data_IF_183148362304
#
_entry.id   IF_183148362304
#
_cell.length_a   1.000
_cell.length_b   1.000
_cell.length_c   1.000
_cell.angle_alpha   90.00
_cell.angle_beta   90.00
_cell.angle_gamma   90.00
#
_symmetry.space_group_name_H-M   'P 1'
#
loop_
_entity.id
_entity.type
_entity.pdbx_description
1 polymer ?
#
# COMPACT_ATOMS: atom_id res chain seq x y z
N UNK A 1 -22.93 -25.77 -16.26
CA UNK A 1 -23.36 -24.41 -15.86
C UNK A 1 -21.71 -23.83 -16.22
N UNK A 2 -22.65 -22.53 -16.19
CA UNK A 2 -21.17 -21.69 -16.60
C UNK A 2 -21.20 -20.88 -15.01
N UNK A 3 -20.06 -21.24 -14.93
CA UNK A 3 -19.66 -20.10 -13.89
C UNK A 3 -19.52 -18.88 -14.23
N UNK A 4 -20.64 -18.10 -13.09
CA UNK A 4 -20.18 -16.14 -13.43
C UNK A 4 -19.07 -16.13 -13.16
N UNK A 5 -18.59 -14.81 -13.72
CA UNK A 5 -17.03 -14.89 -13.70
C UNK A 5 -16.72 -13.46 -12.49
N UNK A 6 -17.18 -13.94 -11.14
CA UNK A 6 -16.90 -13.17 -9.98
C UNK A 6 -15.71 -13.95 -9.60
N UNK A 7 -14.76 -12.58 -9.04
CA UNK A 7 -13.59 -12.94 -8.51
C UNK A 7 -13.70 -13.41 -6.49
N UNK A 8 -12.73 -13.53 -6.29
CA UNK A 8 -13.05 -14.33 -4.92
C UNK A 8 -13.39 -13.33 -3.67
N UNK A 9 -13.82 -12.04 -4.03
CA UNK A 9 -14.19 -11.45 -3.07
C UNK A 9 -15.06 -10.50 -3.50
N UNK A 10 -15.82 -11.12 -4.48
CA UNK A 10 -17.42 -10.80 -4.99
C UNK A 10 -18.40 -10.72 -3.65
N UNK A 11 -19.23 -9.78 -4.03
CA UNK A 11 -20.02 -9.35 -2.82
C UNK A 11 -19.83 -8.46 -1.52
N UNK A 12 -18.21 -8.13 -2.08
CA UNK A 12 -17.46 -7.29 -0.62
C UNK A 12 -17.63 -5.31 -1.31
N UNK A 13 -18.21 -5.32 -0.13
CA UNK A 13 -18.31 -3.37 -0.50
C UNK A 13 -17.21 -2.65 0.14
N UNK A 14 -16.56 -1.79 -0.79
CA UNK A 14 -15.83 -0.89 -0.36
C UNK A 14 -16.09 0.76 -0.83
N UNK A 15 -15.63 1.35 0.45
CA UNK A 15 -15.84 2.40 0.30
C UNK A 15 -14.24 3.17 -0.35
N UNK A 16 -13.96 4.24 -0.95
CA UNK A 16 -12.24 4.43 -1.32
C UNK A 16 -12.63 6.16 -1.33
N UNK A 17 -12.51 6.82 -0.38
CA UNK A 17 -11.92 8.00 -0.47
C UNK A 17 -10.91 8.54 -0.84
N UNK A 18 -11.12 8.93 -1.74
CA UNK A 18 -9.96 9.96 -3.58
C UNK A 18 -8.90 10.48 -2.67
N UNK A 19 -7.74 9.32 -3.02
CA UNK A 19 -5.81 9.61 -2.70
C UNK A 19 -5.32 9.50 -3.69
N UNK A 20 -4.25 9.08 -3.32
CA UNK A 20 -3.19 9.21 -4.66
C UNK A 20 -1.91 7.57 -3.67
N UNK A 21 -1.52 7.00 -4.76
CA UNK A 21 0.06 6.34 -4.03
C UNK A 21 -1.33 4.80 -3.81
N UNK A 22 -0.67 4.49 -2.77
CA UNK A 22 -1.09 3.41 -1.79
C UNK A 22 -2.88 3.22 -1.70
N UNK A 23 -3.26 4.15 -1.65
CA UNK A 23 -4.87 4.00 -1.63
C UNK A 23 -5.48 3.26 -2.43
N UNK A 24 -5.62 4.24 -3.59
CA UNK A 24 -5.97 3.85 -4.76
C UNK A 24 -5.77 2.33 -5.28
N UNK A 25 -3.94 2.08 -5.17
CA UNK A 25 -3.90 0.67 -5.64
C UNK A 25 -4.80 -0.81 -4.86
N UNK A 26 -4.25 -0.26 -3.56
CA UNK A 26 -5.25 -1.31 -2.74
C UNK A 26 -6.75 -1.37 -3.15
N UNK A 27 -7.13 -0.44 -3.23
CA UNK A 27 -8.37 -0.11 -3.49
C UNK A 27 -8.70 -1.36 -5.32
N UNK A 28 -7.49 -1.06 -6.09
CA UNK A 28 -7.27 -2.00 -7.44
C UNK A 28 -7.21 -3.14 -7.23
N UNK A 29 -6.50 -3.82 -6.22
CA UNK A 29 -6.43 -4.82 -6.62
C UNK A 29 -8.12 -5.24 -5.88
N UNK A 30 -8.54 -5.34 -4.75
CA UNK A 30 -9.82 -5.45 -4.03
C UNK A 30 -10.75 -5.57 -5.21
N UNK A 31 -11.28 -4.41 -6.09
CA UNK A 31 -11.51 -4.25 -7.51
C UNK A 31 -11.56 -5.25 -8.14
N UNK A 32 -10.22 -5.64 -8.88
CA UNK A 32 -9.43 -7.13 -9.46
C UNK A 32 -9.97 -8.36 -9.18
N UNK A 33 -9.89 -8.38 -7.94
CA UNK A 33 -10.73 -9.56 -6.93
C UNK A 33 -11.91 -9.74 -7.04
N UNK A 34 -12.94 -8.74 -7.65
CA UNK A 34 -14.13 -8.49 -7.50
C UNK A 34 -15.17 -8.13 -6.50
N UNK A 35 -14.23 -7.26 -5.62
CA UNK A 35 -15.04 -6.27 -4.89
C UNK A 35 -15.84 -5.05 -5.28
N UNK A 36 -16.71 -4.86 -4.91
CA UNK A 36 -17.61 -3.65 -5.20
C UNK A 36 -16.96 -2.33 -4.69
N UNK A 37 -15.94 -1.74 -5.46
CA UNK A 37 -15.52 -0.76 -5.64
C UNK A 37 -16.36 0.75 -5.49
N UNK A 38 -15.98 1.68 -4.15
CA UNK A 38 -17.18 2.92 -5.05
C UNK A 38 -16.39 3.70 -4.65
N UNK A 39 -15.40 4.73 -5.58
CA UNK A 39 -14.70 5.50 -5.38
C UNK A 39 -15.33 6.97 -5.28
N UNK A 40 -15.13 7.79 -3.98
CA UNK A 40 -15.80 8.73 -3.48
C UNK A 40 -14.61 10.25 -3.45
N UNK A 41 -15.50 10.75 -5.35
CA UNK A 41 -13.86 11.89 -5.71
C UNK A 41 -14.56 13.30 -4.90
N UNK A 42 -13.44 14.48 -5.70
CA UNK A 42 -13.89 16.25 -4.84
C UNK A 42 -14.17 16.64 -5.89
N UNK A 43 -15.44 17.60 -6.13
CA UNK A 43 -15.82 18.03 -7.11
C UNK A 43 -14.99 18.61 -7.84
N UNK A 44 -14.66 18.70 -9.40
CA UNK A 44 -13.81 19.02 -9.81
C UNK A 44 -14.01 20.52 -10.33
N UNK A 45 -13.20 21.43 -10.57
CA UNK A 45 -13.89 23.13 -10.77
C UNK A 45 -13.82 23.50 -12.22
N UNK A 46 -13.60 22.26 -13.21
CA UNK A 46 -13.45 22.38 -14.57
C UNK A 46 -13.52 21.26 -15.34
N UNK A 47 -15.45 21.13 -15.54
CA UNK A 47 -15.64 19.99 -16.36
C UNK A 47 -14.76 18.94 -16.51
N UNK A 48 -14.83 18.21 -15.87
CA UNK A 48 -13.85 17.23 -15.64
C UNK A 48 -13.84 16.43 -17.14
N UNK A 49 -12.64 16.25 -17.09
CA UNK A 49 -12.06 15.24 -18.58
C UNK A 49 -12.05 13.83 -17.92
N UNK A 50 -12.46 13.01 -18.57
CA UNK A 50 -11.77 11.57 -18.55
C UNK A 50 -10.50 11.19 -17.68
N UNK A 51 -10.09 11.46 -16.46
CA UNK A 51 -8.86 10.60 -15.98
C UNK A 51 -8.13 9.60 -16.52
N UNK A 52 -7.15 9.55 -17.41
CA UNK A 52 -6.93 8.25 -18.11
C UNK A 52 -5.67 7.77 -17.09
N UNK A 53 -6.08 7.04 -16.17
CA UNK A 53 -5.82 6.26 -15.09
C UNK A 53 -6.08 5.25 -14.95
N UNK A 54 -5.48 4.41 -15.53
CA UNK A 54 -5.70 2.75 -15.91
C UNK A 54 -5.26 1.93 -14.39
N UNK A 55 -5.15 2.72 -13.29
CA UNK A 55 -5.07 2.41 -11.17
C UNK A 55 -6.73 2.62 -11.50
N UNK A 56 -7.49 3.14 -11.58
CA UNK A 56 -8.97 3.77 -11.39
C UNK A 56 -9.70 2.50 -12.05
N UNK A 57 -9.13 1.26 -12.36
CA UNK A 57 -10.09 0.83 -13.17
C UNK A 57 -10.65 -0.68 -12.01
N UNK A 58 -12.07 -0.80 -12.23
CA UNK A 58 -12.49 -1.38 -11.46
C UNK A 58 -12.99 -0.97 -10.41
N UNK A 59 -14.01 0.19 -10.55
CA UNK A 59 -14.33 1.36 -9.67
C UNK A 59 -15.92 1.66 -10.37
N UNK A 60 -16.90 2.57 -9.48
CA UNK A 60 -17.60 3.34 -9.56
C UNK A 60 -17.63 4.61 -8.74
N UNK A 61 -17.38 5.62 -9.64
CA UNK A 61 -16.98 6.81 -9.44
C UNK A 61 -18.39 7.44 -8.85
N UNK A 62 -18.01 7.92 -7.66
CA UNK A 62 -19.19 9.00 -7.08
C UNK A 62 -18.24 10.87 -6.97
N UNK A 63 -18.93 11.70 -7.13
CA UNK A 63 -18.54 13.33 -6.48
C UNK A 63 -18.99 13.57 -5.38
N UNK A 64 -18.28 14.03 -4.55
CA UNK A 64 -19.07 14.45 -3.29
C UNK A 64 -18.05 15.19 -2.45
N UNK A 65 -18.62 16.92 -1.73
CA UNK A 65 -17.83 17.72 -1.12
C UNK A 65 -17.76 17.47 0.25
N UNK A 66 -16.69 16.69 0.87
CA UNK A 66 -16.79 16.12 2.06
C UNK A 66 -16.92 17.11 2.79
N UNK A 67 -16.71 18.54 2.74
CA UNK A 67 -16.67 19.37 3.87
C UNK A 67 -18.59 19.94 3.76
N UNK A 68 -19.46 19.51 2.97
CA UNK A 68 -20.66 20.10 3.06
C UNK A 68 -21.11 19.09 3.94
N UNK A 69 -22.32 19.28 4.59
CA UNK A 69 -23.02 18.53 4.84
C UNK A 69 -23.77 17.49 4.19
N UNK A 70 -24.24 17.71 2.86
CA UNK A 70 -24.45 16.69 2.10
C UNK A 70 -23.39 15.80 2.05
N UNK A 71 -22.43 16.15 1.42
CA UNK A 71 -21.46 15.36 0.97
C UNK A 71 -21.28 14.12 2.17
N UNK A 72 -21.07 14.29 2.95
CA UNK A 72 -20.57 13.89 4.35
C UNK A 72 -21.53 12.76 4.86
N UNK A 73 -23.18 13.02 4.73
CA UNK A 73 -24.39 12.52 4.94
C UNK A 73 -24.16 11.63 3.40
N UNK A 74 -23.86 11.61 2.61
CA UNK A 74 -23.79 10.78 1.67
C UNK A 74 -22.61 9.81 1.69
N UNK A 75 -21.56 9.89 2.21
CA UNK A 75 -20.57 9.14 2.57
C UNK A 75 -20.98 8.54 4.06
N UNK A 76 -21.02 8.93 4.80
CA UNK A 76 -22.06 7.90 6.03
C UNK A 76 -23.34 7.41 5.52
N UNK A 77 -23.85 7.37 4.65
CA UNK A 77 -25.08 6.45 3.54
C UNK A 77 -24.42 4.97 3.07
N UNK A 78 -23.41 5.61 2.42
CA UNK A 78 -22.40 4.64 1.65
C UNK A 78 -21.83 3.49 2.43
N UNK A 79 -21.13 4.54 3.89
CA UNK A 79 -20.39 3.53 4.92
C UNK A 79 -20.86 2.32 5.58
N UNK A 80 -22.91 2.94 5.65
CA UNK A 80 -23.65 2.21 6.72
C UNK A 80 -23.96 0.78 5.75
N UNK A 81 -23.45 0.63 4.42
CA UNK A 81 -23.63 -0.73 3.95
C UNK A 81 -22.41 -1.41 3.46
N UNK A 82 -20.77 -0.53 4.25
CA UNK A 82 -19.47 -1.25 3.37
C UNK A 82 -19.75 -2.26 4.22
N UNK A 83 -18.34 -2.77 4.10
CA UNK A 83 -17.50 -3.98 4.47
C UNK A 83 -16.16 -3.03 4.99
N UNK A 84 -15.93 -2.20 3.99
CA UNK A 84 -14.30 -1.45 4.47
C UNK A 84 -14.64 -0.06 4.00
N UNK A 85 -14.07 0.49 4.65
CA UNK A 85 -13.69 2.31 4.18
C UNK A 85 -12.06 2.10 3.68
N UNK A 86 -11.64 2.74 2.65
CA UNK A 86 -10.31 3.05 2.71
C UNK A 86 -9.69 5.27 2.66
N UNK A 87 -9.01 4.85 3.49
CA UNK A 87 -8.70 6.54 3.49
C UNK A 87 -7.07 6.86 3.25
N UNK A 88 -6.64 7.65 3.07
CA UNK A 88 -5.13 7.68 2.94
C UNK A 88 -4.74 9.08 3.65
N UNK A 89 -5.46 10.06 4.48
CA UNK A 89 -5.48 11.38 4.73
C UNK A 89 -4.24 11.55 5.52
N UNK A 90 -4.01 12.51 5.94
CA UNK A 90 -2.80 13.00 7.45
C UNK A 90 -4.03 12.80 9.06
N UNK A 91 -3.40 12.19 9.51
CA UNK A 91 -4.12 11.37 10.70
C UNK A 91 -4.68 13.11 11.15
N UNK A 92 -6.25 12.46 12.01
CA UNK A 92 -7.31 13.75 11.99
C UNK A 92 -7.74 14.23 10.98
N UNK A 93 -7.57 14.09 9.75
CA UNK A 93 -8.32 14.42 8.36
C UNK A 93 -9.76 14.17 8.55
N UNK A 94 -10.13 13.11 8.56
CA UNK A 94 -11.28 12.37 8.67
C UNK A 94 -12.31 12.44 9.53
N UNK A 95 -11.47 12.49 10.47
CA UNK A 95 -12.21 13.21 12.29
C UNK A 95 -13.11 14.65 11.88
N UNK A 96 -11.84 15.99 11.49
CA UNK A 96 -12.77 16.91 11.40
C UNK A 96 -13.50 17.04 10.37
N UNK A 97 -13.57 16.08 9.34
CA UNK A 97 -14.75 16.02 8.28
C UNK A 97 -16.15 15.40 8.69
N UNK A 98 -16.02 14.64 10.23
CA UNK A 98 -17.21 13.91 10.53
C UNK A 98 -16.89 12.70 10.35
N UNK A 99 -16.30 12.05 9.21
CA UNK A 99 -15.74 10.92 8.61
C UNK A 99 -15.07 9.64 9.53
N UNK A 100 -14.77 10.55 10.56
CA UNK A 100 -13.46 9.35 11.25
C UNK A 100 -14.22 7.95 12.16
N UNK A 101 -13.40 6.88 12.45
CA UNK A 101 -13.65 5.43 12.78
C UNK A 101 -15.12 5.70 13.48
N UNK A 102 -14.89 6.88 14.65
CA UNK A 102 -15.90 6.85 15.94
C UNK A 102 -17.32 7.16 15.23
N UNK A 103 -17.42 8.29 14.05
CA UNK A 103 -18.55 8.52 13.57
C UNK A 103 -19.22 7.41 12.50
N UNK A 104 -18.05 6.54 11.71
CA UNK A 104 -18.43 5.79 10.73
C UNK A 104 -19.12 4.32 11.77
N UNK A 105 -18.34 4.23 12.99
CA UNK A 105 -19.00 3.23 13.99
C UNK A 105 -20.43 3.54 14.43
N UNK A 106 -20.59 4.77 14.53
CA UNK A 106 -22.27 4.79 15.13
C UNK A 106 -22.95 4.66 13.72
N UNK A 107 -23.04 4.65 12.51
CA UNK A 107 -23.69 3.75 11.28
C UNK A 107 -23.77 2.29 10.90
N UNK A 108 -22.34 1.74 11.12
CA UNK A 108 -21.73 0.42 11.10
C UNK A 108 -20.70 0.14 12.04
N UNK A 109 -20.50 -0.50 13.24
CA UNK A 109 -19.71 -1.36 14.13
C UNK A 109 -19.29 -1.99 13.38
N UNK A 110 -19.45 -2.77 11.99
CA UNK A 110 -18.76 -3.98 11.46
C UNK A 110 -18.07 -3.22 10.24
N UNK A 111 -17.41 -1.99 9.98
CA UNK A 111 -16.72 -1.82 9.01
C UNK A 111 -15.24 -1.67 9.66
N UNK A 112 -14.76 -2.22 9.13
CA UNK A 112 -13.47 -2.14 8.74
C UNK A 112 -12.63 -0.92 8.18
N UNK A 113 -12.68 0.21 9.09
CA UNK A 113 -11.67 1.29 8.96
C UNK A 113 -10.21 1.25 8.52
N UNK A 114 -9.75 1.33 7.02
CA UNK A 114 -8.37 1.42 6.84
C UNK A 114 -7.63 2.37 6.35
N UNK A 115 -6.64 3.07 7.39
CA UNK A 115 -6.11 4.23 6.79
C UNK A 115 -4.60 3.55 6.72
N UNK A 116 -4.28 4.48 5.58
CA UNK A 116 -3.25 4.46 4.42
C UNK A 116 -2.52 5.21 5.10
N UNK A 117 -1.08 5.60 6.04
CA UNK A 117 -0.51 6.49 5.62
C UNK A 117 1.16 6.26 5.64
N UNK A 118 1.97 7.13 6.15
CA UNK A 118 3.53 6.89 5.88
C UNK A 118 4.23 6.47 6.98
N UNK A 119 3.85 7.50 7.71
CA UNK A 119 4.01 7.59 9.41
C UNK A 119 3.44 6.66 10.20
N UNK A 120 2.10 6.29 10.04
CA UNK A 120 1.20 5.87 10.89
C UNK A 120 -0.01 7.29 11.87
N UNK A 121 -0.63 6.72 12.37
CA UNK A 121 -1.70 7.61 13.13
C UNK A 121 -0.90 8.47 13.90
N UNK A 122 0.37 7.95 14.53
CA UNK A 122 1.07 8.49 16.29
C UNK A 122 1.69 8.79 16.12
N UNK A 123 2.61 9.39 17.04
CA UNK A 123 4.50 9.39 16.84
C UNK A 123 4.54 11.18 16.32
N UNK A 124 5.66 11.52 16.24
CA UNK A 124 6.39 12.50 16.14
C UNK A 124 6.27 13.27 14.82
N UNK A 125 6.40 12.23 13.91
CA UNK A 125 6.29 12.37 12.34
C UNK A 125 5.01 12.30 11.69
N UNK A 126 4.05 11.69 12.49
CA UNK A 126 2.49 11.39 12.08
C UNK A 126 1.95 12.61 11.43
N UNK A 127 1.93 13.59 11.57
CA UNK A 127 1.51 15.09 10.94
C UNK A 127 2.56 15.29 9.75
N UNK A 128 4.07 15.30 9.53
CA UNK A 128 4.40 15.51 8.86
C UNK A 128 4.29 14.90 7.54
N UNK A 129 4.86 15.64 6.48
CA UNK A 129 4.47 15.54 4.51
C UNK A 129 5.99 14.80 4.76
N UNK A 130 5.12 13.82 3.34
CA UNK A 130 6.50 12.52 2.49
C UNK A 130 5.72 12.28 1.69
N UNK A 131 6.39 11.29 1.24
CA UNK A 131 6.32 10.75 -0.09
C UNK A 131 7.32 8.83 0.04
N UNK A 132 7.07 8.38 -0.32
CA UNK A 132 7.43 7.04 -0.69
C UNK A 132 9.12 6.74 0.10
N UNK A 133 10.12 7.58 -0.91
CA UNK A 133 11.83 8.05 -0.46
C UNK A 133 11.78 8.13 0.78
N UNK A 134 11.16 9.16 1.52
CA UNK A 134 11.10 9.85 3.03
C UNK A 134 10.79 8.70 4.30
N UNK A 135 10.44 7.55 3.69
CA UNK A 135 9.41 6.83 4.61
C UNK A 135 10.65 5.80 4.65
N UNK A 136 11.10 5.13 3.37
CA UNK A 136 11.98 4.10 3.46
C UNK A 136 13.76 4.73 3.70
N UNK A 137 13.74 5.88 3.58
CA UNK A 137 15.08 6.71 3.88
C UNK A 137 15.04 6.15 5.79
N UNK A 138 13.68 5.86 6.35
CA UNK A 138 14.22 5.83 8.05
C UNK A 138 14.26 4.93 8.70
N UNK A 139 13.83 4.01 8.03
CA UNK A 139 14.03 3.00 8.55
C UNK A 139 15.33 2.17 7.51
N UNK A 140 16.33 2.36 7.21
CA UNK A 140 17.46 1.60 6.43
C UNK A 140 17.20 1.08 5.65
N UNK A 141 16.12 0.70 4.83
CA UNK A 141 15.54 -0.26 3.39
C UNK A 141 16.41 0.93 2.42
N UNK A 142 16.18 2.37 2.59
CA UNK A 142 16.80 3.09 1.30
C UNK A 142 18.34 2.98 1.51
N UNK A 143 19.01 2.98 2.42
CA UNK A 143 20.08 3.43 2.63
C UNK A 143 21.27 1.37 2.22
N UNK A 144 19.91 0.71 1.95
CA UNK A 144 20.93 -0.51 2.03
C UNK A 144 20.95 -0.93 0.33
N UNK A 145 19.85 0.09 -0.88
CA UNK A 145 19.62 0.25 -2.05
C UNK A 145 20.93 1.26 -2.60
N UNK A 146 21.80 0.48 -3.47
CA UNK A 146 22.55 1.39 -4.45
C UNK A 146 24.00 0.42 -4.75
N UNK A 147 24.84 1.12 -5.50
CA UNK A 147 26.23 0.56 -5.47
C UNK A 147 26.97 1.24 -4.20
N UNK A 148 28.29 0.16 -3.88
CA UNK A 148 29.10 0.45 -3.18
C UNK A 148 30.08 2.34 -3.87
N UNK A 149 29.90 2.86 -2.62
CA UNK A 149 30.73 4.12 -2.89
C UNK A 149 29.85 4.88 -4.30
N UNK A 150 28.60 4.50 -3.98
CA UNK A 150 27.90 5.16 -4.87
C UNK A 150 26.45 6.18 -3.34
N UNK A 151 26.01 7.22 -3.95
CA UNK A 151 24.43 7.52 -3.00
C UNK A 151 23.51 6.20 -3.12
N UNK A 152 22.58 6.03 -2.21
CA UNK A 152 21.72 5.73 -2.22
C UNK A 152 20.53 6.00 -4.14
N UNK A 153 19.93 5.16 -4.16
CA UNK A 153 18.90 5.11 -5.23
C UNK A 153 17.66 4.47 -5.19
N UNK A 154 16.89 5.17 -4.98
CA UNK A 154 15.26 5.00 -4.58
C UNK A 154 14.88 3.97 -5.90
N UNK A 155 14.02 2.93 -4.93
CA UNK A 155 13.64 1.96 -6.45
C UNK A 155 12.50 2.11 -6.82
N UNK A 156 12.22 3.20 -7.34
CA UNK A 156 10.83 3.70 -7.95
C UNK A 156 9.97 4.20 -6.41
N UNK A 157 8.78 3.71 -6.77
CA UNK A 157 8.35 4.11 -5.11
C UNK A 157 7.50 2.61 -4.66
N UNK A 158 8.02 1.60 -5.60
CA UNK A 158 7.69 0.03 -4.88
C UNK A 158 7.68 -0.53 -3.58
N UNK A 159 8.61 -0.07 -2.96
CA UNK A 159 8.83 -0.18 -1.79
C UNK A 159 7.87 -0.36 -0.67
N UNK A 160 7.65 1.57 -0.12
CA UNK A 160 7.19 2.04 0.77
C UNK A 160 5.48 1.91 0.10
N UNK A 161 5.38 2.96 -1.00
CA UNK A 161 3.95 3.10 -1.67
C UNK A 161 3.33 1.68 -1.50
N UNK A 162 4.10 0.46 -2.29
CA UNK A 162 3.47 -0.86 -2.98
C UNK A 162 3.50 -1.21 -2.04
N UNK A 163 4.96 -2.85 -1.97
CA UNK A 163 5.05 -3.45 -1.21
C UNK A 163 4.97 -3.50 0.19
N UNK A 164 5.41 -1.93 0.85
CA UNK A 164 4.93 -2.09 2.59
C UNK A 164 4.20 -1.44 2.57
N UNK A 165 3.15 -0.69 2.01
CA UNK A 165 2.15 0.17 1.96
C UNK A 165 0.26 -0.26 1.94
N UNK A 166 0.31 -0.16 0.44
CA UNK A 166 -0.71 -0.82 -0.19
C UNK A 166 -1.08 -2.31 0.05
N UNK A 167 -0.16 -3.06 -0.08
CA UNK A 167 -0.07 -4.59 0.33
C UNK A 167 -0.12 -5.03 1.97
N UNK A 168 0.36 -4.04 2.84
CA UNK A 168 -0.36 -4.33 3.89
C UNK A 168 -1.48 -4.00 4.65
N UNK A 169 -1.86 -2.85 4.09
CA UNK A 169 -3.33 -2.60 3.87
C UNK A 169 -4.57 -3.99 3.45
N UNK A 170 -4.25 -4.03 2.65
CA UNK A 170 -4.85 -5.53 2.02
C UNK A 170 -4.88 -6.64 3.14
N UNK A 171 -3.69 -7.09 3.46
CA UNK A 171 -3.14 -7.90 4.65
C UNK A 171 -4.29 -7.95 5.77
N UNK A 172 -4.01 -6.69 6.25
CA UNK A 172 -4.89 -5.97 7.41
C UNK A 172 -6.51 -5.36 6.90
N UNK A 173 -6.88 -5.61 5.99
CA UNK A 173 -8.34 -5.36 5.58
C UNK A 173 -8.80 -6.95 5.75
N UNK A 174 -8.51 -7.50 4.97
CA UNK A 174 -8.78 -9.09 4.57
C UNK A 174 -8.61 -10.07 5.77
N UNK A 175 -7.78 -9.77 6.52
CA UNK A 175 -7.26 -10.01 8.32
C UNK A 175 -8.73 -9.80 9.18
N UNK A 176 -8.87 -8.88 8.97
CA UNK A 176 -9.85 -7.79 9.95
C UNK A 176 -11.33 -8.39 9.63
N UNK A 177 -11.61 -8.61 8.06
CA UNK A 177 -12.70 -9.13 7.22
C UNK A 177 -12.98 -10.59 8.11
N UNK A 178 -12.15 -11.65 7.97
CA UNK A 178 -11.47 -12.88 8.61
C UNK A 178 -12.88 -12.90 10.38
N UNK A 179 -11.44 -11.64 10.66
CA UNK A 179 -11.85 -11.57 12.69
C UNK A 179 -13.11 -11.39 12.55
N UNK A 180 -13.96 -10.28 11.86
CA UNK A 180 -15.03 -10.19 11.76
C UNK A 180 -16.26 -11.38 11.61
N UNK A 181 -15.66 -12.54 11.02
CA UNK A 181 -16.49 -13.63 11.04
C UNK A 181 -16.81 -14.40 12.38
N UNK A 182 -16.10 -13.90 13.50
CA UNK A 182 -15.95 -14.50 14.77
C UNK A 182 -16.76 -13.76 15.86
N UNK A 183 -16.14 -12.45 15.56
CA UNK A 183 -16.39 -10.82 16.37
C UNK A 183 -18.07 -10.20 16.15
N UNK A 184 -18.19 -10.73 14.72
CA UNK A 184 -19.17 -10.04 14.62
C UNK A 184 -19.27 -8.29 14.21
N UNK A 185 -17.77 -7.75 14.59
CA UNK A 185 -17.09 -6.41 14.07
C UNK A 185 -16.21 -6.25 13.69
N UNK A 186 -16.35 -4.75 12.90
CA UNK A 186 -15.44 -4.00 12.33
C UNK A 186 -14.19 -3.67 13.37
N UNK A 187 -13.13 -3.02 12.81
CA UNK A 187 -11.94 -2.03 13.36
C UNK A 187 -11.09 -1.26 12.74
N UNK A 188 -10.51 -0.63 13.30
CA UNK A 188 -9.39 -0.25 12.54
C UNK A 188 -8.26 -1.10 12.33
N UNK A 189 -7.74 -0.78 10.79
CA UNK A 189 -6.28 -1.42 10.46
C UNK A 189 -5.80 0.25 10.13
N UNK A 190 -4.68 0.69 11.08
CA UNK A 190 -3.41 1.61 10.74
C UNK A 190 -2.85 0.84 10.00
N UNK A 191 -2.48 0.74 8.16
CA UNK A 191 -1.22 1.19 8.52
C UNK A 191 -0.34 2.12 7.56
N UNK A 192 1.10 1.65 8.10
CA UNK A 192 1.89 2.92 8.00
C UNK A 192 3.01 2.14 7.14
N UNK A 193 3.66 2.97 5.91
CA UNK A 193 4.75 2.35 4.85
C UNK A 193 5.97 2.05 6.21
N UNK A 194 6.62 3.01 6.76
CA UNK A 194 7.36 2.71 7.41
C UNK A 194 7.13 1.15 8.29
N UNK A 195 6.63 0.82 8.91
CA UNK A 195 6.58 -0.14 9.44
C UNK A 195 6.30 -1.49 7.96
N UNK A 196 5.19 -1.62 7.58
CA UNK A 196 4.99 -2.53 6.74
C UNK A 196 6.40 -2.57 5.39
N UNK A 197 7.18 -1.45 5.07
CA UNK A 197 8.51 -1.94 4.43
C UNK A 197 9.40 -2.26 5.18
N UNK A 198 9.35 -2.23 6.76
CA UNK A 198 9.92 -2.57 7.82
C UNK A 198 10.16 -4.35 7.69
N UNK A 199 8.56 -4.63 7.93
CA UNK A 199 8.22 -5.66 7.81
C UNK A 199 9.25 -6.48 6.30
N UNK A 200 8.67 -6.27 5.63
CA UNK A 200 8.92 -6.75 4.11
C UNK A 200 10.67 -6.84 3.80
N UNK A 201 11.07 -6.11 4.67
CA UNK A 201 12.80 -6.29 5.13
C UNK A 201 12.89 -7.02 6.04
N UNK A 202 12.25 -7.92 6.38
CA UNK A 202 12.47 -8.76 7.33
C UNK A 202 13.97 -10.05 7.43
N UNK A 203 13.82 -9.91 6.05
CA UNK A 203 15.07 -11.42 5.85
C UNK A 203 16.24 -10.79 6.24
N UNK A 204 16.72 -9.37 5.40
CA UNK A 204 17.68 -8.36 5.91
C UNK A 204 17.95 -8.35 7.23
N UNK A 205 16.89 -7.89 8.11
CA UNK A 205 17.37 -7.72 9.64
C UNK A 205 17.49 -8.78 10.44
N UNK A 206 17.06 -10.06 9.69
CA UNK A 206 17.83 -11.25 10.20
C UNK A 206 18.82 -12.09 9.85
N UNK A 207 19.21 -11.63 8.79
CA UNK A 207 20.51 -11.54 8.48
C UNK A 207 21.60 -11.01 8.97
N UNK A 208 21.08 -9.65 9.17
CA UNK A 208 22.19 -8.74 10.14
C UNK A 208 22.37 -9.14 11.64
N UNK A 209 21.08 -9.64 12.02
CA UNK A 209 21.56 -10.42 13.22
C UNK A 209 22.72 -11.36 13.38
N UNK A 210 22.37 -12.43 12.19
CA UNK A 210 23.08 -13.76 12.13
C UNK A 210 24.40 -13.06 11.79
N UNK A 211 25.35 -12.13 11.57
CA UNK A 211 25.95 -11.44 10.76
C UNK A 211 26.43 -12.03 9.10
N UNK A 212 24.94 -12.26 8.52
CA UNK A 212 25.30 -12.53 7.35
C UNK A 212 24.91 -11.07 6.24
N UNK A 213 25.10 -10.52 6.92
CA UNK A 213 24.43 -8.96 6.68
C UNK A 213 25.17 -7.64 6.78
N UNK A 214 25.49 -6.68 5.76
CA UNK A 214 26.43 -5.45 6.35
C UNK A 214 25.82 -3.96 6.50
N UNK A 215 25.47 -3.60 6.87
CA UNK A 215 25.33 -1.95 6.66
C UNK A 215 25.42 -0.98 5.40
N UNK A 216 27.23 -1.92 4.99
CA UNK A 216 27.50 -1.17 3.63
C UNK A 216 26.81 -2.15 2.49
N UNK A 217 25.63 -0.75 1.74
CA UNK A 217 25.26 -1.07 0.56
C UNK A 217 26.02 -1.50 -0.40
N UNK A 218 25.52 -2.52 -1.22
CA UNK A 218 26.56 -2.87 -2.55
C UNK A 218 27.37 -4.31 -2.39
N UNK A 219 27.70 -4.17 -1.01
CA UNK A 219 28.36 -5.00 -0.62
C UNK A 219 28.06 -6.86 0.08
N UNK A 220 26.91 -6.92 -0.18
CA UNK A 220 26.18 -7.79 0.50
C UNK A 220 26.04 -9.38 -0.95
N UNK A 221 25.32 -9.88 -0.34
CA UNK A 221 24.68 -11.32 -1.30
C UNK A 221 23.88 -10.86 -2.38
N UNK A 222 22.71 -9.75 -1.56
CA UNK A 222 21.79 -9.94 -2.63
C UNK A 222 21.41 -8.24 -3.05
N UNK A 223 22.26 -7.26 -3.00
CA UNK A 223 22.38 -6.06 -3.63
C UNK A 223 23.70 -5.80 -4.57
N UNK A 224 23.92 -6.44 -5.33
CA UNK A 224 24.75 -6.48 -6.30
C UNK A 224 26.33 -6.60 -5.89
N UNK A 225 26.85 -6.89 -4.75
CA UNK A 225 27.54 -7.27 -4.42
C UNK A 225 28.46 -8.32 -4.72
N UNK A 226 27.79 -9.66 -4.68
CA UNK A 226 28.18 -10.93 -4.94
C UNK A 226 28.01 -10.72 -6.95
N UNK A 227 29.22 -10.98 -7.55
CA UNK A 227 29.18 -11.31 -9.13
C UNK A 227 28.27 -12.03 -9.67
N UNK A 228 27.97 -13.51 -8.58
CA UNK A 228 27.04 -14.32 -9.39
C UNK A 228 25.21 -14.06 -8.72
N UNK A 229 25.10 -12.78 -8.56
CA UNK A 229 23.45 -11.95 -8.24
C UNK A 229 23.67 -10.63 -8.33
N UNK A 230 24.23 -10.29 -9.56
CA UNK A 230 23.78 -8.94 -10.39
C UNK A 230 23.58 -8.67 -11.55
N UNK A 231 23.20 -7.73 -12.45
CA UNK A 231 23.25 -7.29 -13.82
C UNK A 231 24.52 -6.78 -14.96
N UNK A 232 24.80 -7.68 -15.48
CA UNK A 232 25.87 -7.64 -16.79
C UNK A 232 25.76 -7.04 -18.13
N UNK A 233 26.43 -6.16 -18.72
CA UNK A 233 26.71 -5.60 -19.76
C UNK A 233 26.66 -6.32 -20.72
N UNK A 234 26.33 -6.71 -21.84
CA UNK A 234 26.30 -7.61 -23.03
C UNK A 234 26.65 -7.22 -24.30
N UNK A 235 27.42 -7.30 -25.17
CA UNK A 235 28.54 -6.59 -26.50
C UNK A 235 27.00 -6.05 -27.09
N UNK A 236 25.97 -5.88 -27.04
CA UNK A 236 24.92 -5.23 -27.86
C UNK A 236 24.48 -3.64 -26.98
N UNK A 237 24.97 -3.76 -25.89
CA UNK A 237 24.44 -2.50 -24.47
C UNK A 237 23.66 -2.90 -24.05
N UNK A 238 23.03 -4.15 -24.29
CA UNK A 238 21.94 -4.14 -23.30
C UNK A 238 22.47 -5.25 -21.86
N UNK A 239 21.54 -5.53 -21.23
CA UNK A 239 22.21 -6.50 -19.85
C UNK A 239 21.82 -7.67 -19.82
N UNK A 240 22.08 -8.50 -19.01
CA UNK A 240 21.24 -9.37 -18.05
C UNK A 240 21.46 -9.90 -17.30
N UNK A 241 20.62 -10.56 -16.46
CA UNK A 241 20.68 -10.49 -14.94
C UNK A 241 21.28 -12.06 -14.38
N UNK A 242 22.30 -12.17 -13.36
CA UNK A 242 22.85 -13.12 -13.11
C UNK A 242 21.93 -13.45 -11.37
N UNK A 243 21.51 -14.83 -11.30
CA UNK A 243 21.11 -14.94 -9.66
C UNK A 243 21.25 -16.68 -9.38
N UNK A 244 22.66 -17.03 -9.86
CA UNK A 244 23.53 -18.10 -9.64
C UNK A 244 23.77 -18.32 -7.81
N UNK A 245 22.75 -18.36 -7.21
CA UNK A 245 23.11 -18.33 -5.78
C UNK A 245 23.29 -20.24 -5.40
N UNK A 246 22.95 -20.78 -5.79
CA UNK A 246 22.77 -22.59 -5.52
C UNK A 246 23.86 -23.03 -5.84
N UNK A 247 23.87 -23.88 -5.27
CA UNK A 247 25.97 -24.63 -5.44
C UNK A 247 25.56 -25.76 -6.40
N UNK A 248 24.78 -26.22 -7.44
CA UNK A 248 24.13 -26.59 -8.51
C UNK A 248 24.27 -25.71 -9.82
N UNK A 249 23.98 -24.41 -9.84
CA UNK A 249 24.48 -23.92 -10.56
C UNK A 249 25.52 -22.62 -10.82
N UNK A 250 26.96 -23.29 -9.94
CA UNK A 250 28.13 -22.08 -9.43
C UNK A 250 29.01 -23.76 -9.79
N UNK A 251 28.55 -23.88 -11.06
CA UNK A 251 30.13 -24.87 -11.69
C UNK A 251 30.53 -23.79 -12.75
N UNK A 252 31.85 -24.00 -12.41
CA UNK A 252 32.65 -23.25 -13.07
C UNK A 252 32.90 -23.75 -14.65
N UNK A 253 32.33 -23.05 -15.92
CA UNK A 253 33.12 -23.54 -17.27
C UNK A 253 34.30 -23.36 -17.01
#
# INVERSE_FOLDING_TARGET
MAATLNGPLSGLRVVELAGIGPGPHAAMILGDLGADVVRVDRPTKSGGGVVKDAMLRNRRVVTADLKSDAGRELVLTLVARADALIEGYRPGVTERLGLGPEHCAEVNDRLVYARMTGWGQTGPRSQQAGHDINYISLNGVLHAIGRVNERPVPTLNLVGDFGGGSMFLLVGILAALWERQTSGKGQVVDAAMVDGSSVLGQMMWAMRASGMWSDTGGTNMLDGGAPYYDAYECADGGYVAVGAIGRSFTRPC
#
